data_IF_737112329860
#
_entry.id   IF_737112329860
#
_cell.length_a   1.000
_cell.length_b   1.000
_cell.length_c   1.000
_cell.angle_alpha   90.00
_cell.angle_beta   90.00
_cell.angle_gamma   90.00
#
_symmetry.space_group_name_H-M   'P 1'
#
loop_
_entity.id
_entity.type
_entity.pdbx_description
1 polymer ?
#
# COMPACT_ATOMS: atom_id res chain seq x y z
N UNK A 1 8.18 1.44 4.65
CA UNK A 1 8.12 1.81 3.29
C UNK A 1 7.38 2.86 2.69
N UNK A 2 7.72 3.30 1.62
CA UNK A 2 6.63 4.65 1.13
C UNK A 2 7.85 4.88 0.01
N UNK A 3 6.87 5.85 -0.92
CA UNK A 3 7.46 6.35 -2.12
C UNK A 3 8.99 6.76 -1.98
N UNK A 4 9.38 7.25 -3.44
CA UNK A 4 10.66 8.21 -3.46
C UNK A 4 10.70 9.32 -3.23
N UNK A 5 11.59 10.03 -1.86
CA UNK A 5 10.71 11.40 -1.65
C UNK A 5 10.03 11.61 -0.63
N UNK A 6 9.27 10.50 0.17
CA UNK A 6 8.48 10.69 1.63
C UNK A 6 9.06 11.28 2.56
N UNK A 7 10.55 11.81 2.36
CA UNK A 7 11.17 12.33 3.78
C UNK A 7 11.68 10.92 4.55
N UNK A 8 11.48 9.72 4.34
CA UNK A 8 11.75 8.38 5.59
C UNK A 8 13.17 8.43 5.78
N UNK A 9 14.41 8.97 5.14
CA UNK A 9 15.46 9.48 5.46
C UNK A 9 15.89 10.46 6.79
N UNK A 10 14.88 11.30 6.08
CA UNK A 10 14.68 12.49 7.26
C UNK A 10 14.27 12.30 8.58
N UNK A 11 12.97 11.67 8.32
CA UNK A 11 12.33 10.96 9.57
C UNK A 11 13.35 9.98 10.28
N UNK A 12 14.18 9.15 9.93
CA UNK A 12 15.19 8.28 10.37
C UNK A 12 16.08 9.14 11.47
N UNK A 13 16.43 10.18 10.44
CA UNK A 13 17.12 11.37 11.31
C UNK A 13 17.03 11.68 12.77
N UNK A 14 15.97 12.58 12.22
CA UNK A 14 14.93 12.98 13.92
C UNK A 14 14.82 11.57 14.50
N UNK A 15 14.20 10.41 14.30
CA UNK A 15 14.33 9.21 15.29
C UNK A 15 15.70 9.09 16.17
N UNK A 16 16.58 8.99 15.52
CA UNK A 16 18.13 9.05 15.85
C UNK A 16 18.69 9.79 15.51
N UNK A 17 19.11 11.23 16.06
CA UNK A 17 19.94 11.92 15.32
C UNK A 17 21.84 11.51 15.12
N UNK A 18 21.82 10.53 15.60
CA UNK A 18 23.36 9.65 15.68
C UNK A 18 23.46 8.91 14.21
N UNK A 19 22.55 8.94 13.36
CA UNK A 19 22.30 7.81 12.50
C UNK A 19 22.97 8.72 11.35
N UNK A 20 23.20 9.85 11.03
CA UNK A 20 23.81 10.82 9.95
C UNK A 20 23.91 10.50 8.68
N UNK A 21 22.43 9.88 8.52
CA UNK A 21 21.85 9.36 7.12
C UNK A 21 21.75 10.52 5.79
N UNK A 22 22.86 10.20 4.81
CA UNK A 22 22.74 11.37 3.76
C UNK A 22 21.56 11.89 3.36
N UNK A 23 20.67 12.95 3.98
CA UNK A 23 19.67 13.81 3.24
C UNK A 23 20.09 15.17 2.29
N UNK A 24 19.62 14.51 1.40
CA UNK A 24 20.50 15.43 -0.15
C UNK A 24 19.30 16.45 0.22
N UNK A 25 19.83 17.80 -0.80
CA UNK A 25 18.70 18.64 -0.89
C UNK A 25 17.79 18.46 -2.07
N UNK A 26 16.68 18.82 -2.58
CA UNK A 26 16.35 19.02 -3.46
C UNK A 26 17.14 19.87 -5.11
N UNK A 27 17.83 18.57 -5.71
CA UNK A 27 18.63 19.75 -7.01
C UNK A 27 17.28 20.65 -7.83
N UNK A 28 17.69 21.84 -7.89
CA UNK A 28 16.47 22.85 -9.00
C UNK A 28 17.03 22.65 -10.05
N UNK A 29 18.01 21.79 -10.81
CA UNK A 29 18.82 21.70 -12.16
C UNK A 29 18.31 20.83 -12.92
N UNK A 30 17.59 19.89 -12.85
CA UNK A 30 16.71 18.96 -13.48
C UNK A 30 15.65 18.17 -12.49
N UNK A 31 14.51 18.58 -13.05
CA UNK A 31 13.24 18.00 -12.46
C UNK A 31 12.86 16.77 -12.26
N UNK A 32 14.40 16.04 -12.03
CA UNK A 32 14.12 14.26 -11.43
C UNK A 32 15.21 14.55 -10.44
N UNK A 33 14.94 14.71 -9.36
CA UNK A 33 16.13 14.89 -8.46
C UNK A 33 16.24 12.88 -7.43
N UNK A 34 17.13 12.46 -8.52
CA UNK A 34 16.84 11.19 -8.03
C UNK A 34 18.13 10.85 -7.27
N UNK A 35 17.99 11.11 -5.54
CA UNK A 35 18.91 10.53 -5.06
C UNK A 35 18.41 9.47 -4.13
N UNK A 36 17.93 8.43 -4.37
CA UNK A 36 17.39 7.12 -3.85
C UNK A 36 18.56 6.33 -2.65
N UNK A 37 18.34 6.10 -1.65
CA UNK A 37 18.72 5.15 -0.80
C UNK A 37 18.98 3.89 -1.98
N UNK A 38 19.57 3.36 -2.46
CA UNK A 38 19.80 2.39 -3.63
C UNK A 38 19.97 0.91 -2.72
N UNK A 39 19.91 0.84 -1.63
CA UNK A 39 20.46 -0.27 -1.20
C UNK A 39 19.31 -0.37 0.30
N UNK A 40 19.27 -1.52 0.70
CA UNK A 40 18.61 -1.68 1.85
C UNK A 40 19.86 -1.92 3.13
N UNK A 41 19.80 -0.76 4.25
CA UNK A 41 20.46 -0.75 5.21
C UNK A 41 19.82 -1.22 6.70
N UNK A 42 20.04 -1.69 7.39
CA UNK A 42 19.72 -1.92 8.55
C UNK A 42 20.02 -1.15 9.73
N UNK A 43 20.09 -0.44 10.64
CA UNK A 43 20.30 0.72 11.84
C UNK A 43 19.84 0.57 13.26
N UNK A 44 21.06 -0.19 14.21
CA UNK A 44 19.94 -0.21 15.18
C UNK A 44 20.05 0.71 16.00
N UNK A 45 18.74 0.33 17.02
CA UNK A 45 18.62 1.68 17.64
C UNK A 45 18.81 1.97 19.15
N UNK A 46 19.34 3.17 19.90
CA UNK A 46 19.98 3.29 20.80
C UNK A 46 18.87 2.86 22.14
N UNK A 47 17.63 2.41 22.15
CA UNK A 47 16.17 2.10 22.14
C UNK A 47 16.58 0.95 22.36
N UNK A 48 16.88 -0.34 21.83
CA UNK A 48 16.97 -1.12 21.38
C UNK A 48 16.09 -1.83 20.18
N UNK A 49 16.72 -3.16 19.39
CA UNK A 49 15.84 -3.18 18.00
C UNK A 49 16.83 -2.46 16.98
N UNK A 50 16.15 -2.96 15.57
CA UNK A 50 15.98 -2.21 14.21
C UNK A 50 15.46 -1.59 13.11
N UNK A 51 16.49 -0.86 12.63
CA UNK A 51 14.83 -0.11 11.54
C UNK A 51 16.12 -0.14 10.10
N UNK A 52 14.69 -0.83 8.95
CA UNK A 52 15.50 -1.08 8.15
C UNK A 52 15.23 0.15 6.99
N UNK A 53 16.28 0.54 6.70
CA UNK A 53 16.27 1.53 5.64
C UNK A 53 16.33 1.51 4.31
N UNK A 54 14.88 1.00 3.41
CA UNK A 54 14.66 0.67 2.48
C UNK A 54 14.55 1.40 1.04
N UNK A 55 14.86 1.20 -0.24
CA UNK A 55 14.75 1.86 -1.33
C UNK A 55 13.11 2.45 -1.63
N UNK A 56 12.95 3.83 -1.47
CA UNK A 56 11.13 3.93 -1.77
C UNK A 56 11.13 3.40 -3.23
N UNK A 57 9.39 2.71 -3.28
CA UNK A 57 8.84 2.45 -4.43
C UNK A 57 8.34 3.60 -4.73
N UNK A 58 8.35 3.18 -6.52
CA UNK A 58 7.61 4.16 -7.50
C UNK A 58 6.63 3.70 -8.40
N UNK A 59 6.21 2.87 -7.89
CA UNK A 59 4.89 1.67 -8.27
C UNK A 59 4.90 0.66 -7.30
N UNK A 60 3.95 0.21 -6.88
CA UNK A 60 3.41 -0.99 -6.25
C UNK A 60 2.79 -1.83 -6.89
N UNK A 61 3.66 -3.12 -7.21
CA UNK A 61 2.83 -3.89 -8.06
C UNK A 61 2.66 -4.79 -6.90
N UNK A 62 1.33 -4.95 -6.98
CA UNK A 62 0.53 -6.11 -6.04
C UNK A 62 0.68 -7.92 -6.65
N UNK A 63 1.77 -8.05 -5.91
CA UNK A 63 2.38 -9.48 -6.61
C UNK A 63 1.71 -11.04 -5.66
N UNK A 64 1.53 -11.75 -6.00
CA UNK A 64 1.00 -13.30 -5.04
C UNK A 64 -0.77 -12.81 -4.25
N UNK A 65 -1.20 -11.86 -4.53
CA UNK A 65 -2.36 -12.01 -4.41
C UNK A 65 -3.54 -11.93 -5.52
N UNK A 66 -4.55 -13.47 -5.44
CA UNK A 66 -5.19 -13.33 -6.60
C UNK A 66 -6.65 -12.18 -6.27
N UNK A 67 -7.35 -12.21 -7.41
CA UNK A 67 -8.16 -10.59 -7.63
C UNK A 67 -9.71 -11.29 -6.08
N UNK A 68 -9.46 -12.67 -6.45
CA UNK A 68 -10.25 -12.89 -5.03
C UNK A 68 -10.35 -12.67 -3.77
N UNK A 69 -8.89 -13.15 -3.20
CA UNK A 69 -8.35 -13.10 -2.12
C UNK A 69 -7.91 -11.40 -1.65
N UNK A 70 -8.30 -10.74 -2.78
CA UNK A 70 -7.89 -8.97 -2.49
C UNK A 70 -9.02 -8.63 -1.25
N UNK A 71 -10.18 -9.04 -0.91
CA UNK A 71 -10.98 -8.30 -0.05
C UNK A 71 -10.51 -8.37 1.24
N UNK A 72 -9.80 -9.85 1.36
CA UNK A 72 -8.88 -10.05 3.15
C UNK A 72 -7.89 -9.18 3.47
N UNK A 73 -7.23 -8.34 2.48
CA UNK A 73 -6.49 -7.28 3.10
C UNK A 73 -7.06 -6.01 3.32
N UNK A 74 -8.40 -5.71 3.22
CA UNK A 74 -9.07 -4.73 3.59
C UNK A 74 -9.78 -4.91 4.97
N UNK A 75 -8.94 -4.31 5.64
CA UNK A 75 -9.36 -4.56 7.77
C UNK A 75 -10.98 -4.46 7.48
N UNK A 76 -11.25 -3.48 6.98
CA UNK A 76 -13.02 -2.42 7.20
C UNK A 76 -14.07 -4.15 6.75
N UNK A 77 -13.44 -4.55 5.73
CA UNK A 77 -14.19 -5.48 5.21
C UNK A 77 -14.35 -6.73 6.16
N UNK A 78 -13.26 -7.01 7.27
CA UNK A 78 -13.46 -8.09 7.55
C UNK A 78 -14.73 -7.85 8.88
N UNK A 79 -15.34 -9.43 8.83
CA UNK A 79 -16.76 -9.33 10.07
C UNK A 79 -18.43 -9.11 8.82
N UNK A 80 -18.12 -7.87 8.07
CA UNK A 80 -18.76 -7.54 7.37
C UNK A 80 -19.03 -8.94 6.05
N UNK A 81 -17.81 -9.01 5.25
CA UNK A 81 -17.64 -10.28 4.05
C UNK A 81 -18.86 -11.38 4.92
N UNK A 82 -19.17 -12.03 5.65
CA UNK A 82 -20.05 -12.98 6.05
C UNK A 82 -21.35 -12.72 6.35
N UNK A 83 -21.63 -10.99 5.62
CA UNK A 83 -22.90 -10.67 5.71
C UNK A 83 -23.54 -10.76 4.51
N UNK A 84 -22.71 -10.96 3.34
CA UNK A 84 -22.87 -10.90 2.11
C UNK A 84 -24.08 -11.59 1.49
N UNK A 85 -25.00 -11.47 0.84
CA UNK A 85 -26.39 -12.38 0.44
C UNK A 85 -25.22 -13.77 -0.34
N UNK A 86 -24.75 -13.77 -0.83
CA UNK A 86 -23.69 -14.83 -1.69
C UNK A 86 -22.48 -14.79 -1.14
N UNK A 87 -22.55 -16.32 -1.44
CA UNK A 87 -20.89 -16.81 -0.93
C UNK A 87 -19.67 -17.00 -1.92
N UNK A 88 -18.35 -15.88 -1.43
CA UNK A 88 -17.61 -15.29 -2.86
C UNK A 88 -17.95 -14.67 -2.78
N UNK A 89 -18.52 -13.57 -2.41
CA UNK A 89 -18.90 -12.45 -3.04
C UNK A 89 -17.54 -11.67 -2.63
N UNK A 90 -16.94 -10.33 -4.51
CA UNK A 90 -16.18 -10.43 -4.35
C UNK A 90 -16.14 -8.55 -4.18
N UNK A 91 -17.61 -8.01 -3.70
CA UNK A 91 -17.92 -6.80 -3.39
C UNK A 91 -17.71 -5.73 -4.46
N UNK A 92 -17.83 -6.24 -5.66
CA UNK A 92 -17.95 -5.58 -7.25
C UNK A 92 -19.30 -5.10 -7.72
N UNK A 93 -19.80 -6.12 -8.02
CA UNK A 93 -21.13 -6.28 -9.70
C UNK A 93 -22.43 -6.51 -8.31
N UNK A 94 -22.05 -7.57 -7.49
CA UNK A 94 -22.85 -8.40 -6.87
C UNK A 94 -24.00 -7.47 -6.16
N UNK A 95 -25.35 -8.02 -6.13
CA UNK A 95 -26.85 -7.55 -5.85
C UNK A 95 -26.53 -7.61 -3.95
N UNK A 96 -27.08 -6.76 -3.28
CA UNK A 96 -27.28 -7.10 -2.34
C UNK A 96 -25.69 -7.39 -1.24
N UNK A 97 -24.93 -6.47 -1.65
CA UNK A 97 -23.57 -6.70 -0.92
C UNK A 97 -23.64 -5.72 0.38
N UNK A 98 -23.27 -6.50 1.11
CA UNK A 98 -22.89 -5.79 2.64
C UNK A 98 -21.41 -5.05 3.20
N UNK A 99 -20.69 -5.26 2.01
CA UNK A 99 -19.50 -3.98 1.72
C UNK A 99 -20.61 -2.90 1.46
N UNK A 100 -21.00 -3.04 0.34
CA UNK A 100 -21.52 -2.05 -0.49
C UNK A 100 -22.26 -0.98 0.08
N UNK A 101 -23.66 -2.17 1.01
CA UNK A 101 -24.43 -1.79 2.43
C UNK A 101 -23.99 -0.34 3.12
N UNK A 102 -22.56 -1.10 3.63
CA UNK A 102 -21.80 -0.16 4.60
C UNK A 102 -20.77 0.78 3.87
N UNK A 103 -21.06 0.94 2.30
CA UNK A 103 -20.12 2.42 1.81
C UNK A 103 -21.26 2.78 1.59
N UNK A 104 -22.12 2.63 1.45
CA UNK A 104 -23.57 3.86 1.29
C UNK A 104 -24.08 4.17 3.19
N UNK A 105 -23.59 3.71 3.72
CA UNK A 105 -24.06 4.47 5.25
C UNK A 105 -23.28 4.57 5.55
N UNK A 106 -21.59 4.90 5.51
CA UNK A 106 -20.37 5.76 5.70
C UNK A 106 -19.77 4.69 6.51
N UNK A 107 -20.05 3.78 6.99
CA UNK A 107 -19.55 3.00 8.15
C UNK A 107 -17.99 2.51 7.58
N UNK A 108 -17.76 2.19 6.45
CA UNK A 108 -16.62 1.93 5.31
C UNK A 108 -16.64 3.35 4.38
N UNK A 109 -15.32 4.37 4.75
CA UNK A 109 -14.88 5.49 3.82
C UNK A 109 -15.06 5.00 2.23
N UNK A 110 -15.96 5.58 1.47
CA UNK A 110 -15.78 5.49 -0.05
C UNK A 110 -14.73 5.65 -0.67
N UNK A 111 -13.70 5.95 0.07
CA UNK A 111 -12.21 6.20 -1.27
C UNK A 111 -11.31 4.74 -0.55
N UNK A 112 -12.08 4.12 0.64
CA UNK A 112 -11.17 2.77 0.62
C UNK A 112 -11.97 1.80 -0.35
N UNK A 113 -13.20 1.75 -0.37
CA UNK A 113 -13.61 1.20 -1.23
C UNK A 113 -13.58 1.14 -2.92
N UNK A 114 -13.51 3.04 -3.47
CA UNK A 114 -12.80 3.37 -4.36
C UNK A 114 -11.13 2.28 -4.82
N UNK A 115 -10.66 2.47 -4.00
CA UNK A 115 -8.90 2.25 -3.95
C UNK A 115 -9.41 0.34 -3.98
N UNK A 116 -10.43 0.04 -3.75
CA UNK A 116 -10.63 -1.93 -3.38
C UNK A 116 -11.06 -1.90 -5.17
N UNK A 117 -11.96 -1.32 -5.32
CA UNK A 117 -12.49 -1.73 -6.99
C UNK A 117 -10.68 -1.45 -7.95
N UNK A 118 -10.26 -0.19 -7.73
CA UNK A 118 -9.15 -0.04 -8.38
C UNK A 118 -8.11 -1.14 -8.69
N UNK A 119 -7.87 -1.51 -7.56
CA UNK A 119 -6.76 -2.77 -7.20
C UNK A 119 -7.28 -4.31 -7.57
N UNK A 120 -8.58 -4.43 -7.25
CA UNK A 120 -9.60 -5.72 -8.10
C UNK A 120 -9.73 -5.83 -9.54
N UNK A 121 -9.75 -4.59 -10.22
CA UNK A 121 -9.48 -4.59 -11.75
C UNK A 121 -8.41 -4.45 -11.96
N UNK A 122 -7.09 -4.11 -11.41
CA UNK A 122 -5.75 -4.23 -12.10
C UNK A 122 -5.56 -5.94 -11.44
N UNK A 123 -6.00 -6.55 -10.58
CA UNK A 123 -5.05 -7.80 -10.33
C UNK A 123 -6.09 -8.66 -11.19
N UNK A 124 -7.24 -8.50 -11.74
CA UNK A 124 -8.20 -9.33 -13.15
C UNK A 124 -7.57 -9.03 -14.43
N UNK A 125 -6.74 -7.91 -14.93
CA UNK A 125 -6.48 -7.15 -15.94
C UNK A 125 -5.08 -8.33 -15.93
N UNK A 126 -3.83 -8.45 -14.91
CA UNK A 126 -2.81 -8.79 -14.50
C UNK A 126 -2.89 -10.43 -14.93
N UNK A 127 -4.18 -11.23 -14.21
CA UNK A 127 -4.51 -12.55 -14.49
C UNK A 127 -4.92 -12.64 -15.97
N UNK A 128 -5.90 -11.76 -16.56
CA UNK A 128 -5.74 -12.21 -17.86
C UNK A 128 -4.64 -12.27 -18.48
N UNK A 129 -3.57 -11.37 -18.73
CA UNK A 129 -2.64 -11.48 -18.89
C UNK A 129 -1.70 -12.32 -18.95
N UNK A 130 -1.90 -12.98 -17.63
CA UNK A 130 -0.72 -14.11 -17.69
C UNK A 130 -0.98 -15.77 -18.20
N UNK A 131 -2.64 -16.03 -18.83
CA UNK A 131 -3.03 -16.46 -19.51
C UNK A 131 -3.40 -16.64 -20.56
N UNK A 132 -2.91 -15.52 -21.19
CA UNK A 132 -2.42 -15.25 -23.07
C UNK A 132 -0.83 -15.42 -23.19
#
# INVERSE_FOLDING_TARGET
>A
AGPSGAGKSALLNMVEPGFGLRTGSISEKIGRGKHTTRHTSLHALKAGGFVADTPGFTQLDIVGVSAVDLASYFREFAGMADQCRFRGCVHVSEPNCAIKAAVADGTIRSERYEHYTHFYQELIDQEKRRFH
#
